data_IF_426841067893
#
_entry.id   IF_426841067893
#
_cell.length_a   1.000
_cell.length_b   1.000
_cell.length_c   1.000
_cell.angle_alpha   90.00
_cell.angle_beta   90.00
_cell.angle_gamma   90.00
#
_symmetry.space_group_name_H-M   'P 1'
#
loop_
_entity.id
_entity.type
_entity.pdbx_description
1 polymer ?
#
# COMPACT_ATOMS: atom_id res chain seq x y z
N UNK A 1 12.13 -7.22 -7.25
CA UNK A 1 11.99 -6.15 -8.96
C UNK A 1 10.62 -5.61 -8.38
N UNK A 2 10.51 -4.54 -8.09
CA UNK A 2 9.10 -4.27 -8.18
C UNK A 2 8.71 -3.48 -9.03
N UNK A 3 7.20 -3.95 -9.91
CA UNK A 3 6.90 -3.88 -11.05
C UNK A 3 6.35 -2.06 -11.17
N UNK A 4 7.31 -1.47 -12.57
CA UNK A 4 7.02 -0.34 -12.12
C UNK A 4 5.63 0.36 -13.14
N UNK A 5 4.45 0.49 -11.79
CA UNK A 5 3.13 0.84 -11.59
C UNK A 5 3.21 1.94 -12.49
N UNK A 6 2.10 2.25 -14.34
CA UNK A 6 2.52 3.37 -14.25
C UNK A 6 0.94 3.60 -14.74
N UNK A 7 0.30 5.05 -14.36
CA UNK A 7 -0.86 5.51 -14.74
C UNK A 7 -1.21 6.28 -16.03
N UNK A 8 -2.36 6.18 -16.78
CA UNK A 8 -2.56 6.68 -18.03
C UNK A 8 -3.56 7.49 -17.96
N UNK A 9 -3.85 8.68 -18.31
CA UNK A 9 -5.13 9.02 -18.61
C UNK A 9 -5.57 9.87 -20.09
N UNK A 10 -6.12 9.21 -20.87
CA UNK A 10 -6.42 9.43 -22.10
C UNK A 10 -7.34 10.60 -22.63
N UNK A 11 -7.03 11.75 -23.22
CA UNK A 11 -8.08 12.78 -23.71
C UNK A 11 -7.89 12.99 -25.30
N UNK A 12 -8.79 12.46 -25.87
CA UNK A 12 -9.23 12.40 -27.22
C UNK A 12 -9.82 13.94 -28.02
N UNK A 13 -8.75 14.64 -29.04
CA UNK A 13 -8.68 15.88 -29.24
C UNK A 13 -9.45 15.60 -30.83
N UNK A 14 -10.65 15.47 -31.12
CA UNK A 14 -11.53 15.44 -32.00
C UNK A 14 -11.45 16.45 -33.12
N UNK A 15 -10.60 17.56 -32.51
CA UNK A 15 -10.81 18.85 -33.90
C UNK A 15 -9.53 19.78 -34.58
N UNK A 16 -9.86 19.72 -35.52
CA UNK A 16 -8.42 20.68 -36.43
C UNK A 16 -6.90 20.63 -35.96
N UNK A 17 -6.26 20.49 -36.44
CA UNK A 17 -4.63 20.45 -36.22
C UNK A 17 -3.81 21.75 -35.53
N UNK A 18 -4.87 22.86 -35.82
CA UNK A 18 -4.26 24.57 -34.68
C UNK A 18 -4.65 24.03 -33.36
N UNK A 19 -5.09 23.06 -32.77
CA UNK A 19 -5.26 23.11 -31.16
C UNK A 19 -4.62 22.11 -30.84
N UNK A 20 -4.26 22.50 -29.53
CA UNK A 20 -3.23 21.49 -28.69
C UNK A 20 -3.85 21.10 -27.49
N UNK A 21 -2.99 20.04 -26.95
CA UNK A 21 -4.28 19.61 -25.43
C UNK A 21 -2.96 20.34 -24.19
N UNK A 22 -3.68 20.69 -23.04
CA UNK A 22 -2.74 21.07 -22.15
C UNK A 22 -2.99 20.05 -20.92
N UNK A 23 -2.48 19.46 -19.86
CA UNK A 23 -2.97 19.01 -18.92
C UNK A 23 -2.41 19.75 -17.62
N UNK A 24 -3.37 19.94 -17.00
CA UNK A 24 -3.18 20.62 -15.80
C UNK A 24 -3.62 19.98 -14.47
N UNK A 25 -2.97 20.28 -13.27
CA UNK A 25 -3.56 19.71 -11.79
C UNK A 25 -4.33 20.46 -11.23
N UNK A 26 -5.89 20.37 -10.90
CA UNK A 26 -7.00 21.56 -10.32
C UNK A 26 -6.53 21.85 -8.78
N UNK A 27 -5.98 21.06 -8.07
CA UNK A 27 -5.51 21.49 -6.91
C UNK A 27 -4.63 22.85 -6.65
N UNK A 28 -3.62 23.12 -7.54
CA UNK A 28 -2.83 23.84 -7.16
C UNK A 28 -2.93 25.11 -8.38
N UNK A 29 -3.21 24.24 -9.90
CA UNK A 29 -3.61 24.73 -10.89
C UNK A 29 -2.38 25.00 -11.67
N UNK A 30 -1.17 23.92 -11.35
CA UNK A 30 -0.01 23.45 -11.97
C UNK A 30 -0.52 22.96 -13.46
N UNK A 31 0.56 23.69 -14.57
CA UNK A 31 0.87 22.92 -15.84
C UNK A 31 1.23 21.93 -15.35
N UNK A 32 1.05 20.22 -15.58
CA UNK A 32 1.99 19.87 -16.12
C UNK A 32 2.08 19.45 -17.64
N UNK A 33 1.09 19.63 -18.24
CA UNK A 33 1.94 20.06 -20.35
C UNK A 33 1.21 20.56 -20.75
N UNK A 34 1.92 21.14 -21.80
CA UNK A 34 1.18 22.15 -22.83
C UNK A 34 1.52 21.53 -24.65
N UNK A 35 1.07 20.78 -25.63
CA UNK A 35 1.34 20.08 -25.93
C UNK A 35 1.96 19.11 -25.94
N UNK A 36 3.20 18.76 -26.77
CA UNK A 36 3.93 18.31 -26.60
C UNK A 36 5.44 18.28 -25.55
N UNK A 37 5.34 19.68 -24.92
CA UNK A 37 6.12 19.90 -23.97
C UNK A 37 5.19 19.93 -22.16
N UNK A 38 7.01 18.99 -21.25
CA UNK A 38 6.43 18.91 -20.26
C UNK A 38 6.73 20.45 -19.45
N UNK A 39 6.10 20.78 -18.61
CA UNK A 39 6.48 22.23 -17.77
C UNK A 39 6.35 21.75 -16.38
N UNK A 40 6.09 20.42 -16.18
CA UNK A 40 6.40 20.48 -14.72
C UNK A 40 8.08 19.71 -14.75
N UNK A 41 8.64 20.08 -13.34
CA UNK A 41 9.83 19.76 -13.15
C UNK A 41 9.74 17.76 -13.06
N UNK A 42 9.03 17.67 -12.31
CA UNK A 42 8.21 16.29 -12.17
C UNK A 42 8.42 15.27 -12.90
N UNK A 43 9.75 14.46 -13.44
CA UNK A 43 10.10 13.70 -14.70
C UNK A 43 9.12 12.06 -14.50
N UNK A 44 7.95 12.26 -13.41
CA UNK A 44 7.36 11.34 -13.71
C UNK A 44 6.19 11.53 -14.24
N UNK A 45 5.63 12.63 -14.56
CA UNK A 45 4.83 12.93 -15.55
C UNK A 45 5.23 13.30 -16.81
N UNK A 46 4.65 12.93 -18.06
CA UNK A 46 5.10 12.48 -19.60
C UNK A 46 3.78 12.71 -20.23
N UNK A 47 3.82 13.16 -21.56
CA UNK A 47 2.61 13.25 -22.37
C UNK A 47 3.30 12.13 -23.19
N UNK A 48 2.13 11.02 -23.80
CA UNK A 48 2.22 10.18 -24.90
C UNK A 48 1.41 10.49 -26.30
N UNK A 49 1.72 11.02 -27.03
CA UNK A 49 0.99 11.39 -28.19
C UNK A 49 1.35 10.43 -29.13
N UNK A 50 1.08 9.57 -29.93
CA UNK A 50 1.22 8.50 -31.15
C UNK A 50 1.23 9.26 -32.18
N UNK A 51 2.37 9.68 -33.54
CA UNK A 51 2.41 10.28 -34.52
C UNK A 51 0.98 11.00 -35.31
N UNK A 52 0.99 12.23 -34.99
CA UNK A 52 -0.12 12.57 -35.75
C UNK A 52 -1.53 12.32 -35.36
N UNK A 53 -1.95 11.35 -33.50
CA UNK A 53 -2.74 11.00 -33.27
C UNK A 53 -3.29 12.00 -32.77
N UNK A 54 -4.73 11.72 -32.26
CA UNK A 54 -5.73 12.84 -31.65
C UNK A 54 -5.88 12.05 -30.21
N UNK A 55 -5.21 10.91 -30.31
CA UNK A 55 -4.90 11.00 -28.85
C UNK A 55 -3.83 11.42 -27.97
N UNK A 56 -3.97 12.08 -26.86
CA UNK A 56 -3.34 12.94 -25.59
C UNK A 56 -3.62 11.78 -24.09
N UNK A 57 -2.09 11.31 -24.21
CA UNK A 57 -2.37 10.71 -22.75
C UNK A 57 -1.34 11.35 -22.01
N UNK A 58 -1.94 11.66 -20.58
CA UNK A 58 -1.12 11.81 -19.41
C UNK A 58 -0.43 10.37 -18.86
N UNK A 59 0.72 10.21 -18.85
CA UNK A 59 1.56 9.76 -17.91
C UNK A 59 2.08 9.89 -16.52
N UNK A 60 1.29 9.01 -15.43
CA UNK A 60 1.93 8.97 -14.46
C UNK A 60 2.97 7.98 -14.38
N UNK A 61 4.56 8.10 -14.11
CA UNK A 61 5.09 7.05 -13.71
C UNK A 61 5.52 6.81 -12.23
N UNK A 62 5.36 5.92 -11.70
CA UNK A 62 5.16 5.42 -10.17
C UNK A 62 4.19 6.26 -9.20
N UNK A 63 3.14 5.67 -9.42
CA UNK A 63 2.27 6.91 -8.98
C UNK A 63 2.38 7.08 -7.26
N UNK A 64 1.73 8.08 -6.59
CA UNK A 64 1.76 8.03 -5.05
C UNK A 64 0.74 8.60 -4.48
N UNK A 65 0.48 8.03 -3.64
CA UNK A 65 -1.25 8.51 -2.73
C UNK A 65 -1.21 10.18 -2.53
N UNK A 66 -0.13 11.01 -2.90
CA UNK A 66 -0.33 12.04 -3.11
C UNK A 66 -0.78 12.27 -4.48
N UNK A 67 -0.77 11.78 -5.58
CA UNK A 67 -0.96 12.14 -6.80
C UNK A 67 -2.48 12.07 -6.92
N UNK A 68 -3.33 11.84 -6.03
CA UNK A 68 -4.84 11.73 -6.24
C UNK A 68 -5.38 13.37 -6.39
N UNK A 69 -6.08 12.82 -6.87
CA UNK A 69 -7.07 14.26 -7.49
C UNK A 69 -7.31 14.95 -8.35
N UNK A 70 -8.09 15.98 -9.14
CA UNK A 70 -8.46 16.16 -10.05
C UNK A 70 -7.22 16.97 -11.07
N UNK A 71 -7.49 16.08 -12.33
CA UNK A 71 -6.70 16.62 -13.62
C UNK A 71 -7.42 17.20 -13.92
N UNK A 72 -6.91 18.21 -15.37
CA UNK A 72 -7.73 18.55 -16.29
C UNK A 72 -7.25 18.37 -17.59
N UNK A 73 -7.93 17.66 -18.45
CA UNK A 73 -7.19 18.09 -19.92
C UNK A 73 -8.16 19.27 -20.73
N UNK A 74 -7.19 20.39 -21.41
CA UNK A 74 -8.57 21.48 -21.63
C UNK A 74 -7.60 21.82 -23.22
N UNK A 75 -8.22 22.04 -23.99
CA UNK A 75 -8.40 21.81 -25.32
C UNK A 75 -8.23 23.56 -25.55
N UNK A 76 -7.13 24.40 -26.16
CA UNK A 76 -7.43 26.11 -26.45
C UNK A 76 -8.33 26.34 -27.38
N UNK A 77 -9.36 25.99 -27.34
CA UNK A 77 -10.46 26.33 -27.81
C UNK A 77 -11.17 28.04 -27.49
N UNK A 78 -11.92 28.31 -28.13
CA UNK A 78 -12.19 29.39 -27.24
C UNK A 78 -14.05 29.31 -27.14
N UNK A 79 -15.39 29.32 -26.47
CA UNK A 79 -14.53 28.53 -25.45
C UNK A 79 -13.89 27.87 -25.28
N UNK A 80 -12.69 27.61 -24.02
CA UNK A 80 -12.10 26.45 -23.80
C UNK A 80 -12.70 25.66 -23.38
N UNK A 81 -12.30 24.21 -23.82
CA UNK A 81 -13.03 22.81 -23.98
C UNK A 81 -12.31 22.01 -22.62
N UNK A 82 -12.42 21.34 -21.43
CA UNK A 82 -12.04 20.78 -20.46
C UNK A 82 -12.62 19.35 -20.27
N UNK A 83 -11.95 18.61 -19.78
CA UNK A 83 -12.34 17.09 -19.12
C UNK A 83 -11.06 16.86 -18.17
N UNK A 84 -12.59 16.53 -16.65
CA UNK A 84 -12.07 16.65 -15.95
C UNK A 84 -11.67 14.37 -15.21
N UNK A 85 -10.70 14.50 -15.13
CA UNK A 85 -10.64 13.16 -14.42
C UNK A 85 -10.09 13.13 -13.19
N UNK A 86 -11.04 12.36 -12.06
CA UNK A 86 -10.87 12.07 -10.44
C UNK A 86 -9.95 10.83 -10.78
N UNK A 87 -8.54 11.48 -10.46
CA UNK A 87 -7.06 10.24 -10.09
C UNK A 87 -7.70 9.85 -8.42
N UNK A 88 -7.82 8.50 -8.40
CA UNK A 88 -7.85 7.74 -6.94
C UNK A 88 -6.40 6.66 -7.00
N UNK A 89 -5.14 7.08 -6.47
CA UNK A 89 -4.26 6.17 -6.02
C UNK A 89 -4.24 5.63 -4.66
N UNK A 90 -4.19 4.42 -4.94
CA UNK A 90 -4.69 3.25 -3.76
C UNK A 90 -3.22 2.48 -3.23
N UNK A 91 -2.63 2.09 -2.51
CA UNK A 91 -1.95 1.35 -2.40
C UNK A 91 -2.27 0.22 -2.09
N UNK A 92 -2.22 -1.24 -3.03
CA UNK A 92 -2.58 -2.42 -2.60
C UNK A 92 -1.73 -2.81 -1.68
N UNK A 93 -2.87 -3.52 -0.36
CA UNK A 93 -1.78 -4.60 0.55
C UNK A 93 -2.62 -5.67 0.30
N UNK A 94 -1.42 -6.72 0.89
CA UNK A 94 -2.07 -7.97 1.48
C UNK A 94 -2.39 -8.07 2.82
N UNK A 95 -3.18 -9.11 3.15
CA UNK A 95 -3.94 -9.78 4.36
C UNK A 95 -3.92 -11.28 4.43
N UNK A 96 -3.23 -11.34 5.49
CA UNK A 96 -3.35 -12.88 5.84
C UNK A 96 -4.91 -12.74 6.52
N UNK A 97 -6.09 -13.68 6.21
CA UNK A 97 -7.14 -13.68 6.96
C UNK A 97 -7.07 -14.53 8.23
N UNK A 98 -7.52 -13.93 9.23
CA UNK A 98 -7.19 -14.86 10.73
C UNK A 98 -6.33 -13.37 11.17
N UNK A 99 -5.73 -14.45 13.00
CA UNK A 99 -5.43 -12.97 14.06
C UNK A 99 -3.71 -12.92 13.45
N UNK A 100 -3.30 -12.18 14.05
CA UNK A 100 -1.78 -11.46 13.29
C UNK A 100 -0.79 -12.43 14.03
N UNK A 101 -1.06 -13.43 15.61
CA UNK A 101 -0.68 -14.34 16.24
C UNK A 101 -1.44 -15.97 16.10
N UNK A 102 -1.30 -16.60 15.50
CA UNK A 102 -1.91 -18.00 15.39
C UNK A 102 -1.54 -19.18 15.98
N UNK A 103 -2.31 -19.38 17.21
CA UNK A 103 -1.67 -20.85 17.87
C UNK A 103 -2.66 -21.92 17.73
N UNK A 104 -1.84 -23.04 16.89
CA UNK A 104 -2.04 -24.41 16.69
C UNK A 104 -1.62 -25.12 17.44
N UNK A 105 -2.72 -26.32 17.88
CA UNK A 105 -2.69 -27.25 18.60
C UNK A 105 -1.76 -28.46 17.61
N UNK A 106 -0.93 -29.38 18.40
CA UNK A 106 -0.03 -30.34 16.99
C UNK A 106 -0.70 -31.03 16.81
N UNK A 107 -0.95 -31.83 15.48
CA UNK A 107 -1.78 -33.12 14.43
C UNK A 107 -2.69 -31.88 14.06
N UNK A 108 -3.66 -30.83 14.28
CA UNK A 108 -4.30 -29.91 13.48
C UNK A 108 -4.14 -30.21 12.28
N UNK A 109 -5.15 -29.90 11.35
CA UNK A 109 -4.77 -28.97 10.32
C UNK A 109 -5.33 -27.53 10.28
N UNK A 110 -4.59 -27.03 9.20
CA UNK A 110 -4.15 -25.56 9.19
C UNK A 110 -4.24 -24.83 7.41
N UNK A 111 -5.35 -23.60 7.43
CA UNK A 111 -5.35 -22.88 6.57
C UNK A 111 -5.22 -21.85 6.71
N UNK A 112 -3.61 -21.14 5.72
CA UNK A 112 -3.78 -19.85 5.97
C UNK A 112 -4.38 -19.26 4.29
N UNK A 113 -4.85 -17.91 4.09
CA UNK A 113 -5.44 -17.57 3.22
C UNK A 113 -4.83 -16.01 3.10
N UNK A 114 -4.12 -16.10 2.33
CA UNK A 114 -3.65 -14.64 2.03
C UNK A 114 -4.80 -14.19 0.55
N UNK A 115 -4.90 -12.37 0.86
CA UNK A 115 -6.06 -11.90 0.09
C UNK A 115 -5.35 -10.11 -0.40
N UNK A 116 -5.47 -10.31 -1.50
CA UNK A 116 -5.01 -8.84 -1.89
C UNK A 116 -6.66 -7.94 -1.83
N UNK A 117 -6.95 -7.11 -0.86
CA UNK A 117 -8.07 -6.56 -1.03
C UNK A 117 -8.83 -5.73 -2.20
N UNK A 118 -7.48 -5.19 -2.37
CA UNK A 118 -8.30 -3.98 -3.76
C UNK A 118 -6.70 -3.73 -4.96
N UNK A 119 -6.51 -4.97 -6.04
CA UNK A 119 -6.04 -4.87 -6.90
C UNK A 119 -6.41 -4.64 -8.16
N UNK A 120 -6.15 -3.75 -9.00
CA UNK A 120 -6.91 -3.70 -10.57
C UNK A 120 -7.04 -4.87 -10.97
N UNK A 121 -8.25 -5.06 -11.64
CA UNK A 121 -9.15 -6.41 -12.02
C UNK A 121 -7.87 -7.99 -12.53
N UNK A 122 -7.00 -6.59 -13.77
CA UNK A 122 -6.25 -8.21 -14.53
C UNK A 122 -4.62 -8.43 -14.48
N UNK A 123 -3.82 -7.63 -12.91
CA UNK A 123 -2.44 -7.92 -13.09
C UNK A 123 -1.55 -8.87 -11.78
N UNK A 124 -2.50 -9.06 -10.69
CA UNK A 124 -1.53 -9.79 -9.27
C UNK A 124 -1.45 -10.88 -9.65
N UNK A 125 0.04 -11.75 -8.79
CA UNK A 125 0.49 -12.86 -8.75
C UNK A 125 0.41 -12.86 -6.71
N UNK A 126 -0.48 -13.16 -6.18
CA UNK A 126 0.28 -13.78 -4.72
C UNK A 126 0.61 -15.03 -4.46
N UNK A 127 2.06 -14.65 -3.81
CA UNK A 127 2.86 -15.69 -3.05
C UNK A 127 2.43 -16.10 -1.94
N UNK A 128 2.23 -16.96 -0.80
CA UNK A 128 2.60 -17.22 0.69
C UNK A 128 4.31 -17.99 0.51
N UNK A 129 4.97 -17.52 1.10
CA UNK A 129 6.48 -17.86 1.14
C UNK A 129 6.65 -18.75 2.42
N UNK A 130 7.29 -20.03 2.54
CA UNK A 130 7.25 -20.58 3.10
C UNK A 130 8.78 -21.32 3.37
N UNK A 131 9.50 -21.58 4.48
CA UNK A 131 10.44 -22.36 4.27
C UNK A 131 10.64 -23.67 3.37
N UNK A 132 9.22 -24.68 3.03
CA UNK A 132 8.79 -25.40 2.58
C UNK A 132 7.38 -25.66 2.61
N UNK A 133 7.31 -25.54 1.75
CA UNK A 133 6.01 -26.10 0.97
C UNK A 133 4.89 -25.77 0.37
N UNK A 134 4.43 -26.70 -0.98
CA UNK A 134 4.09 -26.05 -1.97
C UNK A 134 2.25 -25.45 -1.77
N UNK A 135 2.29 -23.91 -2.66
CA UNK A 135 1.01 -23.35 -2.58
C UNK A 135 0.26 -23.89 -3.76
N UNK A 136 -1.38 -23.46 -3.36
CA UNK A 136 -2.51 -23.87 -4.43
C UNK A 136 -3.09 -22.93 -4.60
N UNK A 137 -3.47 -22.14 -5.77
CA UNK A 137 -4.01 -20.91 -6.54
C UNK A 137 -5.31 -20.72 -6.71
N UNK A 138 -5.93 -20.36 -6.72
CA UNK A 138 -7.60 -20.44 -6.89
C UNK A 138 -7.78 -19.11 -8.08
N UNK A 139 -7.20 -17.96 -7.66
CA UNK A 139 -7.56 -16.68 -8.92
C UNK A 139 -6.56 -15.73 -8.99
N UNK A 140 -5.20 -16.21 -8.58
CA UNK A 140 -3.94 -14.73 -8.66
C UNK A 140 -4.57 -14.01 -7.74
N UNK A 141 -5.14 -13.56 -6.99
CA UNK A 141 -5.33 -12.87 -5.72
C UNK A 141 -5.58 -13.00 -4.79
N UNK A 142 -5.60 -14.23 -4.84
CA UNK A 142 -5.81 -15.03 -3.20
C UNK A 142 -5.05 -16.08 -3.30
N UNK A 143 -4.39 -16.84 -2.10
CA UNK A 143 -3.16 -18.02 -1.83
C UNK A 143 -3.22 -18.49 -0.75
N UNK A 144 -3.59 -19.85 -1.23
CA UNK A 144 -3.76 -20.92 -0.17
C UNK A 144 -2.60 -21.55 0.15
N UNK A 145 -2.05 -21.76 1.88
CA UNK A 145 -1.64 -22.73 2.06
C UNK A 145 -2.47 -23.86 3.13
N UNK A 146 -2.13 -25.33 2.51
CA UNK A 146 -2.61 -25.84 4.05
C UNK A 146 -1.88 -26.93 4.37
N UNK A 147 -1.52 -27.05 5.69
CA UNK A 147 -1.31 -27.81 6.57
C UNK A 147 -1.62 -29.04 6.90
N UNK A 148 -1.79 -30.20 6.50
CA UNK A 148 -3.02 -31.11 6.73
C UNK A 148 -2.70 -31.82 8.48
N UNK A 149 -1.44 -31.50 9.11
CA UNK A 149 -0.91 -32.29 10.18
C UNK A 149 0.34 -31.20 11.19
N UNK A 150 -0.07 -30.53 11.11
CA UNK A 150 0.78 -29.49 12.36
C UNK A 150 1.80 -30.04 12.65
N UNK A 151 3.07 -29.66 12.71
CA UNK A 151 4.03 -29.97 13.63
C UNK A 151 4.67 -28.97 14.46
N UNK A 152 5.39 -29.27 15.33
CA UNK A 152 6.17 -27.87 16.55
C UNK A 152 7.36 -27.61 15.59
N UNK A 153 7.81 -28.25 14.31
CA UNK A 153 8.56 -27.74 13.30
C UNK A 153 8.07 -26.42 12.00
N UNK A 154 6.58 -26.44 12.27
CA UNK A 154 5.43 -25.73 11.45
C UNK A 154 5.73 -24.14 12.37
N UNK A 155 6.12 -24.33 13.08
CA UNK A 155 6.01 -22.77 13.69
C UNK A 155 7.17 -21.99 12.91
N UNK A 156 6.45 -20.71 12.63
CA UNK A 156 7.68 -19.37 12.15
C UNK A 156 6.74 -18.77 12.07
N UNK A 157 7.30 -17.90 11.19
CA UNK A 157 6.77 -16.50 10.35
C UNK A 157 6.29 -16.93 8.87
N UNK A 158 5.12 -16.83 8.48
CA UNK A 158 4.42 -16.94 7.59
C UNK A 158 4.14 -15.85 6.36
N UNK A 159 4.92 -15.36 5.52
CA UNK A 159 5.15 -13.76 4.80
C UNK A 159 4.00 -14.23 3.33
N UNK A 160 3.26 -13.51 2.69
CA UNK A 160 2.30 -13.64 1.62
C UNK A 160 3.26 -12.04 1.28
N UNK A 161 3.69 -12.30 -0.17
CA UNK A 161 4.97 -11.65 -0.80
C UNK A 161 4.10 -11.14 -2.45
N UNK A 162 2.70 -10.66 -2.45
CA UNK A 162 2.21 -10.01 -3.56
C UNK A 162 3.18 -9.27 -4.32
N UNK A 163 3.24 -9.54 -5.79
CA UNK A 163 3.83 -8.70 -6.89
C UNK A 163 3.65 -7.63 -7.48
N UNK A 164 2.72 -6.96 -6.60
CA UNK A 164 1.71 -5.72 -7.06
C UNK A 164 1.14 -4.57 -5.45
N UNK A 165 1.46 -5.54 -4.29
CA UNK A 165 0.85 -5.29 -3.47
C UNK A 165 2.22 -4.98 -1.98
N UNK A 166 2.10 -4.02 -0.77
CA UNK A 166 3.20 -4.61 0.46
C UNK A 166 2.76 -5.79 0.73
N UNK A 167 3.83 -6.57 0.99
CA UNK A 167 3.34 -7.93 1.95
C UNK A 167 2.85 -8.03 2.98
N UNK A 168 2.60 -8.81 3.73
CA UNK A 168 2.29 -9.56 4.98
C UNK A 168 2.21 -10.69 5.45
N UNK A 169 2.51 -11.00 6.62
CA UNK A 169 3.23 -12.18 7.50
C UNK A 169 2.25 -12.08 8.95
N UNK A 170 2.02 -13.45 9.22
CA UNK A 170 1.00 -13.64 10.22
C UNK A 170 2.06 -14.74 11.00
N UNK A 171 2.46 -14.84 12.37
CA UNK A 171 3.44 -15.75 12.95
C UNK A 171 2.35 -17.39 13.30
N UNK A 172 2.97 -18.21 13.41
CA UNK A 172 2.20 -19.69 13.71
C UNK A 172 2.86 -20.56 15.08
N UNK A 173 2.24 -20.39 15.89
CA UNK A 173 2.67 -20.67 16.91
C UNK A 173 1.76 -22.33 17.21
N UNK A 174 3.10 -23.68 16.83
CA UNK A 174 2.66 -24.94 17.26
C UNK A 174 2.66 -25.28 18.70
N UNK A 175 1.98 -25.80 18.99
CA UNK A 175 1.52 -25.72 20.66
C UNK A 175 1.66 -27.55 20.75
N UNK A 176 2.22 -28.07 22.00
CA UNK A 176 1.55 -29.43 22.16
C UNK A 176 -0.06 -28.93 23.26
N UNK A 177 -0.51 -29.91 23.15
CA UNK A 177 -2.09 -29.65 23.68
C UNK A 177 -2.20 -29.39 25.28
N UNK A 178 -0.84 -29.93 26.17
CA UNK A 178 -1.30 -30.34 27.52
C UNK A 178 -1.01 -29.44 28.45
N UNK A 179 -0.91 -27.48 27.87
CA UNK A 179 -0.75 -26.48 28.79
C UNK A 179 -1.18 -25.05 28.28
N UNK A 180 -2.17 -25.09 28.96
CA UNK A 180 -2.89 -23.64 28.37
C UNK A 180 -2.04 -22.33 29.19
N UNK A 181 -2.20 -22.02 29.06
CA UNK A 181 -0.95 -20.14 29.47
C UNK A 181 -1.64 -20.10 30.90
N UNK A 182 -0.67 -20.31 31.89
CA UNK A 182 -1.19 -19.53 33.13
C UNK A 182 -1.39 -18.05 33.15
N UNK A 183 -2.72 -18.11 33.89
CA UNK A 183 -3.63 -17.01 34.21
C UNK A 183 -2.42 -15.98 35.09
N UNK A 184 -1.79 -14.98 35.09
CA UNK A 184 -0.58 -13.98 36.03
C UNK A 184 -2.17 -13.97 37.08
N UNK A 185 -2.47 -14.14 37.89
CA UNK A 185 -2.94 -13.82 39.10
C UNK A 185 -2.04 -12.38 39.48
N UNK A 186 -2.42 -11.27 39.69
CA UNK A 186 -1.54 -10.22 40.17
C UNK A 186 -2.07 -9.73 41.62
N UNK A 187 -1.10 -10.73 42.78
CA UNK A 187 -1.36 -10.43 44.02
C UNK A 187 -1.13 -9.47 44.80
N UNK A 188 -1.74 -8.34 45.01
CA UNK A 188 -1.72 -7.56 45.29
C UNK A 188 -1.52 -7.31 47.12
N UNK A 189 -0.54 -7.42 47.78
CA UNK A 189 -0.90 -7.41 49.52
C UNK A 189 -0.68 -6.10 49.69
N UNK A 190 -1.69 -5.56 50.31
CA UNK A 190 -1.94 -4.09 51.28
C UNK A 190 -1.43 -3.96 52.01
N UNK A 191 -0.89 -2.25 51.89
CA UNK A 191 -0.45 -1.54 53.05
C UNK A 191 0.83 -1.38 53.94
N UNK A 192 1.36 -0.33 54.19
CA UNK A 192 0.57 1.02 54.80
C UNK A 192 1.38 2.62 54.07
N UNK A 193 1.01 3.73 54.14
CA UNK A 193 1.07 5.06 53.89
C UNK A 193 2.02 4.88 54.37
N UNK A 194 3.53 5.56 53.95
CA UNK A 194 3.92 7.09 55.13
C UNK A 194 4.34 8.23 53.79
N UNK A 195 3.83 9.51 54.13
CA UNK A 195 3.96 10.90 53.38
C UNK A 195 5.63 11.03 53.88
N UNK A 196 6.28 11.67 53.07
CA UNK A 196 7.45 12.85 53.13
C UNK A 196 7.62 13.47 51.92
N UNK A 197 6.63 14.87 52.13
CA UNK A 197 6.97 16.10 51.62
C UNK A 197 8.08 16.24 51.30
N UNK A 198 9.09 16.63 50.05
CA UNK A 198 9.74 17.27 49.26
C UNK A 198 9.33 18.20 48.19
N UNK A 199 9.16 19.35 48.34
CA UNK A 199 9.13 20.32 47.04
C UNK A 199 10.40 21.00 46.14
N UNK A 200 10.78 20.91 45.56
CA UNK A 200 11.80 21.14 45.20
C UNK A 200 11.15 21.33 43.12
N UNK A 201 10.20 22.64 42.59
CA UNK A 201 10.56 23.61 41.37
C UNK A 201 11.63 23.61 41.03
N UNK A 202 11.70 22.57 39.88
CA UNK A 202 12.86 23.25 38.85
C UNK A 202 12.02 23.21 37.34
N UNK A 203 12.02 24.53 37.17
CA UNK A 203 12.03 24.81 35.99
C UNK A 203 12.75 24.28 34.78
N UNK A 204 12.90 23.77 33.61
CA UNK A 204 13.72 23.96 32.43
C UNK A 204 12.54 23.60 31.06
N UNK A 205 12.35 24.39 30.71
CA UNK A 205 11.62 24.88 28.98
C UNK A 205 13.34 24.48 28.45
N UNK A 206 13.08 23.70 26.96
CA UNK A 206 13.03 23.64 25.80
C UNK A 206 14.27 22.69 24.79
N UNK A 207 13.53 22.57 23.81
CA UNK A 207 13.69 22.07 22.45
C UNK A 207 14.60 20.73 21.70
N UNK A 208 14.06 20.07 21.42
CA UNK A 208 14.58 19.23 20.50
C UNK A 208 14.96 19.60 19.25
N UNK A 209 15.96 20.21 18.57
CA UNK A 209 16.73 20.15 17.72
C UNK A 209 17.99 19.29 17.54
N UNK A 210 18.17 18.30 16.78
CA UNK A 210 18.68 18.21 15.71
C UNK A 210 18.30 16.71 14.15
N UNK A 211 17.73 16.81 13.55
CA UNK A 211 18.08 16.46 12.36
C UNK A 211 19.09 15.97 11.94
N UNK A 212 19.70 14.71 11.95
CA UNK A 212 20.45 14.13 10.67
C UNK A 212 20.93 12.77 11.16
N UNK A 213 20.18 11.90 10.65
CA UNK A 213 21.20 10.74 10.04
C UNK A 213 20.98 10.48 8.40
N UNK A 214 22.06 10.58 8.19
CA UNK A 214 23.09 10.54 7.21
C UNK A 214 22.54 9.25 6.59
#
# INVERSE_FOLDING_TARGET
MRQKTKLTMLCIKKHYNKYYVSWIRKRDLHILTAGILTYTSDQRFQVIRPDKSDNWTLQIKFPQLRDSGIYECQVNTEPKMSLAYRLNVIEAKARVLGPGDLQVKAGSSVTLVCVINQGPHDLGTVFLVSRCKYNHWSDGLTSRLHISSARLSDSGNYSCVPTIAAPASVNVHVINGEHPAAMQHGNKNTAPLSLSLHCTLVYSISVFIIKHIR
#
